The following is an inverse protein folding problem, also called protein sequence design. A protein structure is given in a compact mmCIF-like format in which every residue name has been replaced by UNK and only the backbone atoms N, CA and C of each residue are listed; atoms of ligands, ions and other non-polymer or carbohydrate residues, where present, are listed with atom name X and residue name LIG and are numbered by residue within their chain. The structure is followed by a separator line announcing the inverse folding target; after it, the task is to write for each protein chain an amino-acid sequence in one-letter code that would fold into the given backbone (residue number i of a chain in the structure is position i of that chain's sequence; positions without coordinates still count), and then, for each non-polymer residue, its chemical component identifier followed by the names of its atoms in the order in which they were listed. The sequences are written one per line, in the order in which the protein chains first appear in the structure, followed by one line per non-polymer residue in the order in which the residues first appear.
data_IF_361940330928
#
_entry.id   IF_361940330928
#
_cell.length_a   1.000
_cell.length_b   1.000
_cell.length_c   1.000
_cell.angle_alpha   90.00
_cell.angle_beta   90.00
_cell.angle_gamma   90.00
#
_symmetry.space_group_name_H-M   'P 1'
#
loop_
_entity.id
_entity.type
_entity.pdbx_description
1 polymer ?
#
# COMPACT_ATOMS: atom_id res chain seq x y z
N UNK A 1 1.70 3.41 10.99
CA UNK A 1 2.46 2.25 11.07
C UNK A 1 1.90 1.01 10.22
N UNK A 2 2.94 0.28 9.32
CA UNK A 2 2.42 -0.89 8.81
C UNK A 2 2.40 -1.93 9.89
N UNK A 3 1.48 -2.81 10.22
CA UNK A 3 1.18 -3.90 11.30
C UNK A 3 1.40 -5.05 10.55
N UNK A 4 1.20 -5.31 9.75
CA UNK A 4 1.50 -6.84 8.69
C UNK A 4 1.20 -6.24 7.38
N UNK A 5 1.42 -7.52 6.79
CA UNK A 5 1.40 -7.84 5.38
C UNK A 5 0.88 -9.26 5.06
N UNK A 6 0.17 -8.74 4.13
CA UNK A 6 -0.78 -10.21 3.07
C UNK A 6 0.55 -10.98 2.36
N UNK A 7 1.38 -10.60 1.82
CA UNK A 7 2.07 -10.79 1.02
C UNK A 7 3.50 -10.66 0.77
N UNK A 8 4.04 -11.93 1.03
CA UNK A 8 5.66 -11.67 1.53
C UNK A 8 6.69 -10.85 0.43
N UNK A 9 6.44 -10.69 -0.65
CA UNK A 9 6.61 -10.21 -1.57
C UNK A 9 6.60 -8.60 -1.58
N UNK A 10 5.56 -8.24 -0.95
CA UNK A 10 5.34 -6.38 -0.19
C UNK A 10 6.14 -6.65 1.06
N UNK A 11 6.30 -7.50 2.06
CA UNK A 11 6.77 -7.60 2.55
C UNK A 11 8.67 -7.29 2.55
N UNK A 12 8.68 -8.16 1.68
CA UNK A 12 10.46 -8.35 1.44
C UNK A 12 10.87 -6.78 0.65
N UNK A 13 9.85 -6.27 -0.22
CA UNK A 13 10.33 -5.02 -0.79
C UNK A 13 10.55 -4.12 0.24
N UNK A 14 9.49 -3.94 0.97
CA UNK A 14 8.96 -2.75 1.93
C UNK A 14 10.71 -3.00 3.38
N UNK A 15 11.24 -3.68 2.97
CA UNK A 15 12.22 -4.27 4.11
C UNK A 15 13.86 -3.95 3.28
N UNK A 16 13.89 -3.20 1.94
CA UNK A 16 14.96 -2.88 1.46
C UNK A 16 15.02 -4.57 0.06
N UNK A 17 14.89 -5.23 0.28
CA UNK A 17 14.54 -6.49 -0.22
C UNK A 17 14.27 -6.27 -2.12
N UNK A 18 15.00 -6.49 -3.02
CA UNK A 18 14.70 -6.82 -4.75
C UNK A 18 13.52 -7.66 -4.53
N UNK A 19 12.36 -7.54 -5.03
CA UNK A 19 11.16 -8.45 -5.63
C UNK A 19 10.97 -8.03 -7.19
N UNK A 20 11.26 -9.21 -7.75
CA UNK A 20 11.57 -9.20 -9.46
C UNK A 20 10.17 -8.80 -9.68
N UNK A 21 9.28 -9.46 -9.49
CA UNK A 21 7.97 -8.82 -9.74
C UNK A 21 7.25 -6.78 -9.77
N UNK A 22 8.21 -6.42 -8.86
CA UNK A 22 8.11 -5.40 -8.85
C UNK A 22 8.98 -4.63 -9.14
N UNK A 23 10.05 -5.35 -10.04
CA UNK A 23 11.30 -4.45 -10.23
C UNK A 23 11.29 -2.92 -11.16
N UNK A 24 9.74 -2.88 -12.01
CA UNK A 24 9.77 -1.02 -12.87
C UNK A 24 8.60 -0.74 -11.86
N UNK A 25 8.70 -0.99 -10.47
CA UNK A 25 7.83 -0.12 -9.66
C UNK A 25 8.97 0.23 -8.41
N UNK A 26 9.77 -0.68 -8.32
CA UNK A 26 10.24 -0.44 -6.90
C UNK A 26 10.44 1.26 -6.09
N UNK A 27 10.79 1.88 -6.47
CA UNK A 27 11.43 3.41 -6.33
C UNK A 27 9.94 3.86 -5.71
N UNK A 28 8.34 4.07 -6.52
CA UNK A 28 7.78 4.43 -6.20
C UNK A 28 6.89 3.79 -5.27
N UNK A 29 6.85 2.16 -5.11
CA UNK A 29 6.41 1.49 -4.18
C UNK A 29 6.58 1.47 -2.58
N UNK A 30 7.95 1.34 -2.81
CA UNK A 30 8.20 2.13 -1.30
C UNK A 30 8.04 3.52 -0.93
N UNK A 31 8.56 4.36 -1.17
CA UNK A 31 7.63 5.50 -1.37
C UNK A 31 6.07 5.44 -0.62
N UNK A 32 5.65 4.81 -1.25
CA UNK A 32 3.80 4.60 -0.57
C UNK A 32 3.96 4.11 0.50
N UNK A 33 5.02 2.98 0.66
CA UNK A 33 4.98 1.93 1.75
C UNK A 33 5.71 2.57 2.65
N UNK A 34 6.38 3.75 2.47
CA UNK A 34 6.95 4.68 3.57
C UNK A 34 6.33 5.85 4.24
N UNK A 35 4.94 6.03 3.26
CA UNK A 35 3.86 7.10 3.32
C UNK A 35 2.78 6.41 4.13
N UNK A 36 2.73 4.82 4.11
CA UNK A 36 1.45 4.45 4.67
C UNK A 36 2.77 4.14 6.49
N UNK A 37 3.58 3.64 6.15
CA UNK A 37 4.44 3.44 7.29
C UNK A 37 4.37 5.24 8.72
N UNK A 38 4.63 5.95 7.36
CA UNK A 38 4.57 7.30 9.05
C UNK A 38 2.77 7.78 8.98
N UNK A 39 2.13 7.36 8.26
CA UNK A 39 0.68 7.85 8.56
C UNK A 39 0.27 7.54 10.16
N UNK A 40 -0.30 8.74 10.20
CA UNK A 40 -0.95 8.63 11.87
C UNK A 40 -2.40 8.73 11.40
N UNK A 41 -3.22 8.92 10.58
CA UNK A 41 -4.46 9.04 10.22
C UNK A 41 -4.85 8.74 9.16
N UNK A 42 -5.55 7.90 8.95
CA UNK A 42 -6.15 7.60 7.23
C UNK A 42 -6.21 8.89 6.02
N UNK A 43 -6.46 9.73 6.71
CA UNK A 43 -6.99 11.35 5.94
C UNK A 43 -5.62 11.46 5.46
N UNK A 44 -4.56 11.43 6.73
CA UNK A 44 -2.70 11.59 6.09
C UNK A 44 -2.87 10.92 4.64
N UNK A 45 -2.90 9.95 4.26
CA UNK A 45 -2.85 9.37 2.79
C UNK A 45 -3.31 9.86 1.58
N UNK A 46 -4.55 11.32 1.49
CA UNK A 46 -5.05 11.98 0.65
C UNK A 46 -3.60 12.70 -0.02
N UNK A 47 -3.08 12.80 0.72
CA UNK A 47 -1.54 13.96 0.40
C UNK A 47 0.03 12.79 -0.08
N UNK A 48 0.24 12.68 -1.59
CA UNK A 48 0.07 13.57 -2.30
C UNK A 48 -1.43 12.99 -3.30
N UNK A 49 -1.95 14.09 -3.82
CA UNK A 49 -3.16 13.53 -4.26
C UNK A 49 -3.42 12.64 -5.70
N UNK A 50 -1.87 12.28 -5.75
CA UNK A 50 -1.57 11.11 -6.87
C UNK A 50 -2.12 9.75 -5.99
N UNK A 51 -1.55 9.91 -4.75
CA UNK A 51 -1.92 8.59 -4.57
C UNK A 51 -3.65 7.69 -4.27
N UNK A 52 -4.67 8.96 -4.88
CA UNK A 52 -5.85 8.67 -4.69
C UNK A 52 -6.53 7.41 -4.22
N UNK A 53 -6.26 7.82 -2.62
CA UNK A 53 -7.05 7.34 -1.57
C UNK A 53 -8.28 6.64 -1.64
N UNK A 54 -8.59 5.41 -1.53
CA UNK A 54 -10.15 5.44 -1.85
C UNK A 54 -10.53 4.07 -1.03
N UNK A 55 -11.84 4.12 -0.61
CA UNK A 55 -12.41 2.92 0.28
C UNK A 55 -13.03 1.62 -0.78
N UNK A 56 -12.33 0.09 -0.88
CA UNK A 56 -12.94 -0.74 -1.67
C UNK A 56 -13.98 -1.29 -1.58
N UNK A 57 -14.67 -1.74 -2.66
CA UNK A 57 -15.64 -2.39 -2.12
C UNK A 57 -15.93 -4.26 -3.02
N UNK A 58 -16.60 -4.85 -3.17
CA UNK A 58 -16.68 -6.48 -2.92
C UNK A 58 -16.38 -7.21 -2.11
N UNK A 59 -15.28 -8.05 -3.30
CA UNK A 59 -14.72 -8.70 -1.95
C UNK A 59 -13.61 -8.32 -0.81
N UNK A 60 -13.36 -6.92 -1.35
CA UNK A 60 -11.62 -6.52 -0.62
C UNK A 60 -12.83 -4.86 0.20
N UNK A 61 -14.27 -5.00 0.44
CA UNK A 61 -14.66 -4.66 1.54
C UNK A 61 -14.27 -4.53 2.51
N UNK A 62 -13.87 -3.23 3.61
CA UNK A 62 -13.57 -2.87 4.48
C UNK A 62 -12.17 -2.31 4.19
N UNK A 63 -11.00 -2.61 3.17
CA UNK A 63 -9.84 -2.11 2.68
C UNK A 63 -10.10 -0.80 2.29
N UNK A 64 -8.72 -0.07 1.72
CA UNK A 64 -8.53 0.82 0.86
C UNK A 64 -7.15 0.57 -0.13
N UNK A 65 -6.84 1.53 -0.46
CA UNK A 65 -5.61 1.29 -1.39
C UNK A 65 -5.69 2.74 -1.67
N UNK A 66 -4.10 3.25 -1.77
CA UNK A 66 -3.25 4.17 -2.59
C UNK A 66 -2.68 3.55 -3.46
N UNK A 67 -2.71 4.74 -4.87
CA UNK A 67 -2.12 4.23 -6.15
C UNK A 67 -0.59 4.41 -6.28
N UNK A 68 -0.27 3.34 -7.20
CA UNK A 68 1.29 3.33 -6.81
C UNK A 68 1.67 3.34 -8.92
N UNK A 69 0.93 3.06 -9.61
CA UNK A 69 0.62 3.83 -11.03
C UNK A 69 -0.24 3.33 -11.40
N UNK A 70 -0.62 3.06 -12.81
CA UNK A 70 -1.55 2.61 -13.89
C UNK A 70 -2.07 1.28 -13.36
N UNK A 71 -1.15 0.69 -12.81
CA UNK A 71 -1.19 -0.81 -13.20
C UNK A 71 -1.37 -1.49 -11.38
N UNK A 72 -0.41 -0.84 -10.67
CA UNK A 72 -0.36 -1.41 -9.33
C UNK A 72 -1.38 -0.55 -8.52
N UNK A 73 -1.04 -0.85 -7.17
CA UNK A 73 -2.00 -0.11 -5.94
C UNK A 73 -1.40 -1.23 -4.69
N UNK A 74 -1.58 -0.20 -3.90
CA UNK A 74 -0.98 -0.61 -2.13
C UNK A 74 -2.47 -0.57 -1.25
N UNK A 75 -3.09 -2.42 -1.50
CA UNK A 75 -3.98 -1.94 -0.88
C UNK A 75 -3.80 -2.77 1.15
N UNK A 76 -4.54 -2.59 1.57
CA UNK A 76 -4.86 -2.29 2.91
C UNK A 76 -5.77 -2.37 4.01
N UNK A 77 -5.79 -2.90 5.03
CA UNK A 77 -7.01 -2.31 5.93
C UNK A 77 -6.41 -1.05 7.14
N UNK A 78 -7.30 -0.46 7.13
CA UNK A 78 -7.02 0.58 7.97
C UNK A 78 -7.21 0.34 9.68
N UNK A 79 -6.75 0.31 11.08
CA UNK A 79 -6.70 0.39 12.25
C UNK A 79 -6.39 1.30 12.81
N UNK A 80 -7.34 1.54 14.06
CA UNK A 80 -6.41 2.55 14.95
C UNK A 80 -5.24 2.83 15.19
N UNK A 81 -4.73 1.56 15.20
CA UNK A 81 -3.01 1.41 15.79
C UNK A 81 -2.21 1.13 14.37
N UNK A 82 -2.74 1.78 12.83
CA UNK A 82 -1.96 1.15 11.60
C UNK A 82 -2.65 0.75 10.77
N UNK A 83 -1.98 0.18 9.58
CA UNK A 83 -2.11 -0.16 8.33
C UNK A 83 -2.17 -1.93 8.84
N UNK A 84 -3.03 -2.64 8.34
CA UNK A 84 -2.99 -4.21 8.38
C UNK A 84 -2.98 -4.75 6.91
N UNK A 85 -2.65 -5.91 6.72
CA UNK A 85 -2.80 -6.93 5.58
C UNK A 85 -2.46 -6.31 4.53
N UNK A 86 -1.43 -5.48 4.75
CA UNK A 86 -0.32 -4.43 3.38
C UNK A 86 -0.16 -5.63 2.46
N UNK A 87 -0.68 -5.34 0.90
CA UNK A 87 -0.10 -6.33 -0.11
C UNK A 87 -0.03 -5.05 -1.43
N UNK A 88 0.84 -5.38 -1.95
CA UNK A 88 0.99 -4.30 -3.75
C UNK A 88 0.26 -5.39 -4.45
N UNK A 89 -0.41 -4.89 -5.38
CA UNK A 89 -1.75 -5.85 -6.03
C UNK A 89 -1.61 -4.97 -7.54
N UNK A 90 -1.44 -6.08 -8.66
CA UNK A 90 -1.59 -5.44 -9.84
C UNK A 90 -3.41 -5.38 -9.97
N UNK A 91 -3.91 -4.03 -10.41
CA UNK A 91 -5.15 -3.36 -10.42
C UNK A 91 -5.44 -3.22 -11.92
N UNK A 92 -6.13 -3.81 -12.79
CA UNK A 92 -6.66 -3.75 -14.02
C UNK A 92 -7.94 -3.81 -13.94
#
# INVERSE_FOLDING_TARGET
MILSFRCADTEALASGQRVRRFHNIETVARRKLRQLQIARRLADLRVPPGNRLEALKGDRAGQHSIRVNDQFRVCFRWTTAGAEDVEIVDYH
#
